data_IF_549624020185
#
_entry.id   IF_549624020185
#
_cell.length_a   1.000
_cell.length_b   1.000
_cell.length_c   1.000
_cell.angle_alpha   90.00
_cell.angle_beta   90.00
_cell.angle_gamma   90.00
#
_symmetry.space_group_name_H-M   'P 1'
#
loop_
_entity.id
_entity.type
_entity.pdbx_description
1 polymer ?
#
# COMPACT_ATOMS: atom_id res chain seq x y z
N UNK A 1 14.85 -9.27 -0.10
CA UNK A 1 13.83 -9.11 -0.69
C UNK A 1 14.04 -10.41 -2.25
N UNK A 2 12.93 -11.11 -2.79
CA UNK A 2 12.84 -12.00 -3.40
C UNK A 2 12.46 -11.44 -4.76
N UNK A 3 13.45 -12.69 -5.93
CA UNK A 3 13.04 -12.18 -7.12
C UNK A 3 11.42 -11.27 -7.67
N UNK A 4 10.52 -12.03 -6.81
CA UNK A 4 9.22 -11.64 -7.49
C UNK A 4 9.06 -10.59 -6.72
N UNK A 5 9.04 -10.04 -5.22
CA UNK A 5 8.95 -8.93 -4.78
C UNK A 5 9.50 -7.18 -5.75
N UNK A 6 11.04 -7.92 -6.30
CA UNK A 6 11.91 -7.02 -6.72
C UNK A 6 10.68 -6.40 -8.26
N UNK A 7 10.50 -7.64 -8.55
CA UNK A 7 9.65 -7.52 -10.19
C UNK A 7 8.18 -6.73 -10.33
N UNK A 8 7.34 -7.02 -9.01
CA UNK A 8 6.83 -6.40 -8.54
C UNK A 8 6.39 -4.76 -8.36
N UNK A 9 7.48 -4.92 -7.35
CA UNK A 9 7.71 -3.44 -6.89
C UNK A 9 8.67 -2.34 -7.79
N UNK A 10 9.55 -2.71 -8.82
CA UNK A 10 10.12 -2.27 -9.84
C UNK A 10 8.85 -1.74 -11.19
N UNK A 11 7.79 -2.29 -11.33
CA UNK A 11 6.45 -2.62 -12.15
C UNK A 11 5.71 -1.40 -11.66
N UNK A 12 5.55 -1.29 -10.18
CA UNK A 12 4.60 -0.88 -9.50
C UNK A 12 4.92 0.51 -8.61
N UNK A 13 5.49 1.32 -9.69
CA UNK A 13 5.97 2.49 -8.56
C UNK A 13 4.59 3.31 -7.93
N UNK A 14 3.71 3.52 -8.02
CA UNK A 14 2.31 3.58 -7.14
C UNK A 14 2.58 3.14 -6.34
N UNK A 15 2.81 1.48 -6.08
CA UNK A 15 2.35 0.37 -4.84
C UNK A 15 3.87 1.27 -3.81
N UNK A 16 4.74 1.82 -4.38
CA UNK A 16 5.58 2.18 -3.45
C UNK A 16 5.70 3.41 -2.96
N UNK A 17 4.69 4.34 -3.59
CA UNK A 17 4.64 5.76 -3.40
C UNK A 17 3.45 5.35 -1.76
N UNK A 18 2.62 4.54 -2.47
CA UNK A 18 1.52 3.84 -1.53
C UNK A 18 2.22 3.61 0.29
N UNK A 19 3.10 2.77 0.06
CA UNK A 19 3.74 2.03 1.26
C UNK A 19 4.55 3.20 1.49
N UNK A 20 4.89 3.73 0.92
CA UNK A 20 5.91 5.35 1.64
C UNK A 20 4.72 6.18 2.22
N UNK A 21 3.51 6.40 2.07
CA UNK A 21 2.08 7.14 2.58
C UNK A 21 1.73 6.42 4.24
N UNK A 22 1.80 5.04 3.77
CA UNK A 22 1.62 4.17 4.87
C UNK A 22 2.41 4.23 6.21
N UNK A 23 3.99 4.46 6.03
CA UNK A 23 4.85 4.15 6.61
C UNK A 23 4.31 5.65 7.84
N UNK A 24 4.36 6.26 7.20
CA UNK A 24 4.06 7.77 7.97
C UNK A 24 2.51 8.03 8.78
N UNK A 25 1.38 7.36 8.33
CA UNK A 25 0.15 7.21 8.78
C UNK A 25 -0.70 5.96 8.28
N UNK A 26 -2.08 5.64 8.65
CA UNK A 26 -2.98 5.38 8.37
C UNK A 26 -3.48 5.89 6.65
N UNK A 27 -4.23 5.50 5.67
CA UNK A 27 -4.61 5.85 4.82
C UNK A 27 -6.29 5.07 4.36
N UNK A 28 -7.01 5.98 3.73
CA UNK A 28 -8.20 5.35 3.26
C UNK A 28 -7.82 5.38 2.13
N UNK A 29 -8.29 4.57 0.88
CA UNK A 29 -8.51 4.91 -0.28
C UNK A 29 -9.09 6.28 -1.04
N UNK A 30 -10.49 6.57 -0.67
CA UNK A 30 -10.79 7.69 -0.68
C UNK A 30 -9.88 9.36 -0.61
N UNK A 31 -9.02 9.16 0.63
CA UNK A 31 -8.36 10.36 1.08
C UNK A 31 -6.68 10.06 0.81
N UNK A 32 -6.47 8.93 0.34
CA UNK A 32 -5.12 8.99 -0.38
C UNK A 32 -5.38 9.21 -1.86
N UNK A 33 -6.47 8.74 -2.49
CA UNK A 33 -6.81 9.39 -4.05
C UNK A 33 -6.57 10.52 -4.29
N UNK A 34 -7.55 11.40 -3.33
CA UNK A 34 -6.97 12.84 -3.17
C UNK A 34 -5.49 13.52 -2.92
N UNK A 35 -5.25 13.04 -2.16
CA UNK A 35 -3.70 13.50 -1.57
C UNK A 35 -2.61 13.28 -3.10
N UNK A 36 -2.65 11.73 -3.44
CA UNK A 36 -2.03 11.28 -4.67
C UNK A 36 -2.36 11.62 -6.09
N UNK A 37 -3.66 12.41 -6.37
CA UNK A 37 -4.33 12.69 -7.21
C UNK A 37 -4.60 11.74 -8.40
N UNK A 38 -4.72 10.74 -7.84
CA UNK A 38 -5.01 9.47 -8.78
C UNK A 38 -6.13 8.81 -8.32
N UNK A 39 -7.38 8.02 -9.43
CA UNK A 39 -8.33 7.51 -9.33
C UNK A 39 -8.73 6.36 -7.72
N UNK A 40 -9.37 6.43 -6.73
CA UNK A 40 -9.88 6.05 -5.92
C UNK A 40 -9.89 4.23 -6.04
N UNK A 41 -10.24 3.98 -7.24
CA UNK A 41 -10.35 2.46 -7.76
C UNK A 41 -8.97 1.66 -7.73
N UNK A 42 -8.01 2.42 -8.25
CA UNK A 42 -6.54 2.37 -8.55
C UNK A 42 -6.21 2.10 -7.18
N UNK A 43 -6.32 3.05 -6.65
CA UNK A 43 -5.76 2.87 -5.15
C UNK A 43 -6.51 1.49 -4.32
N UNK A 44 -7.31 1.10 -4.38
CA UNK A 44 -8.12 0.52 -4.15
C UNK A 44 -7.82 -1.15 -4.32
N UNK A 45 -7.86 -1.02 -5.31
CA UNK A 45 -6.69 -2.24 -6.40
C UNK A 45 -5.10 -2.66 -6.05
N UNK A 46 -4.61 -1.74 -5.48
CA UNK A 46 -3.19 -1.18 -4.92
C UNK A 46 -3.15 -1.71 -3.74
N UNK A 47 -4.08 -1.27 -2.86
CA UNK A 47 -4.70 -2.18 -1.62
C UNK A 47 -4.51 -3.84 -1.45
N UNK A 48 -5.35 -3.89 -2.06
CA UNK A 48 -5.84 -5.70 -2.34
C UNK A 48 -4.65 -6.05 -2.32
N UNK A 49 -3.83 -5.78 -3.16
CA UNK A 49 -2.63 -6.62 -3.98
C UNK A 49 -1.30 -6.48 -2.90
N UNK A 50 -1.13 -4.87 -2.13
CA UNK A 50 -0.18 -5.19 -1.50
C UNK A 50 -0.67 -5.42 0.15
N UNK A 51 -1.84 -5.71 0.34
CA UNK A 51 -2.52 -7.15 1.42
C UNK A 51 -2.10 -7.98 1.29
N UNK A 52 -2.81 -8.93 -0.12
CA UNK A 52 -2.47 -10.04 -0.41
C UNK A 52 -1.09 -10.77 -0.47
N UNK A 53 0.14 -9.93 -0.25
CA UNK A 53 1.01 -10.15 -0.71
C UNK A 53 2.08 -9.61 1.08
N UNK A 54 0.76 -9.37 2.05
CA UNK A 54 1.35 -9.42 3.47
C UNK A 54 1.94 -8.06 3.92
N UNK A 55 1.98 -6.93 2.83
CA UNK A 55 3.14 -5.54 2.99
C UNK A 55 1.63 -4.29 3.94
N UNK A 56 0.55 -4.06 3.79
CA UNK A 56 0.00 -3.34 4.66
C UNK A 56 -1.30 -4.08 5.00
N UNK A 57 -2.17 -3.85 5.66
CA UNK A 57 -3.08 -4.75 6.74
C UNK A 57 -4.66 -3.24 6.56
N UNK A 58 -5.58 -3.93 6.45
CA UNK A 58 -7.15 -3.33 6.84
C UNK A 58 -7.08 -3.69 8.00
N UNK A 59 -7.38 -2.44 8.83
CA UNK A 59 -7.91 -2.31 10.06
C UNK A 59 -9.27 -2.95 10.35
N UNK A 60 -10.25 -2.63 9.42
CA UNK A 60 -11.73 -2.62 9.85
C UNK A 60 -12.45 -3.44 8.35
N UNK A 61 -11.88 -4.47 8.36
CA UNK A 61 -12.63 -5.32 6.99
C UNK A 61 -13.57 -5.30 6.86
N UNK A 62 -14.68 -5.57 8.00
CA UNK A 62 -15.72 -5.52 8.02
C UNK A 62 -16.84 -4.65 7.33
N UNK A 63 -16.37 -2.90 7.62
CA UNK A 63 -16.78 -1.87 7.26
C UNK A 63 -17.09 -2.09 5.69
N UNK A 64 -17.98 -1.63 5.17
CA UNK A 64 -17.88 -1.22 3.74
C UNK A 64 -17.14 0.37 3.19
N UNK A 65 -17.69 1.11 4.25
CA UNK A 65 -17.33 2.37 3.70
C UNK A 65 -16.17 2.94 4.44
N UNK A 66 -15.35 2.58 5.60
CA UNK A 66 -14.13 2.51 5.96
C UNK A 66 -13.40 1.83 6.04
N UNK A 67 -12.86 1.78 5.33
CA UNK A 67 -11.31 0.44 5.21
C UNK A 67 -10.28 1.18 5.13
N UNK A 68 -9.33 1.72 6.69
CA UNK A 68 -8.33 2.42 6.51
C UNK A 68 -7.25 1.01 6.42
N UNK A 69 -6.02 1.51 5.79
CA UNK A 69 -5.22 0.71 5.84
C UNK A 69 -4.15 0.95 6.40
N UNK A 70 -2.83 0.03 6.71
CA UNK A 70 -1.89 0.40 7.53
C UNK A 70 -0.26 -0.46 7.08
N UNK A 71 0.62 -0.03 7.01
CA UNK A 71 1.82 -0.94 6.52
C UNK A 71 2.15 -1.81 7.52
N UNK A 72 2.56 -2.83 7.47
CA UNK A 72 2.98 -3.90 7.97
C UNK A 72 4.40 -3.71 8.10
N UNK A 73 5.13 -4.90 9.34
CA UNK A 73 6.12 -4.55 9.71
C UNK A 73 7.08 -5.32 8.49
N UNK A 74 6.52 -6.15 7.51
CA UNK A 74 6.69 -6.70 5.89
C UNK A 74 7.24 -5.46 5.10
N UNK A 75 5.77 -5.07 5.20
CA UNK A 75 5.72 -3.86 4.21
C UNK A 75 6.84 -2.31 4.53
N UNK A 76 7.49 -2.18 5.55
CA UNK A 76 8.51 -1.67 6.19
C UNK A 76 9.66 -1.91 6.17
N UNK A 77 10.42 -3.56 5.99
CA UNK A 77 11.50 -3.59 5.50
C UNK A 77 11.65 -3.80 3.94
N UNK A 78 10.35 -4.44 2.82
CA UNK A 78 10.92 -3.94 1.67
C UNK A 78 11.11 -2.32 1.79
N UNK A 79 10.56 -1.60 2.67
CA UNK A 79 10.83 -0.26 2.20
C UNK A 79 12.38 0.67 2.66
N UNK A 80 12.49 -0.19 3.52
CA UNK A 80 14.50 0.21 3.87
C UNK A 80 14.88 -0.88 2.87
N UNK A 81 14.60 -1.82 2.31
CA UNK A 81 15.58 -3.12 1.30
C UNK A 81 15.90 -2.03 0.08
N UNK A 82 14.56 -1.23 -0.44
CA UNK A 82 14.25 -0.36 -1.36
C UNK A 82 15.14 1.06 -1.67
N UNK A 83 15.74 0.86 -0.48
CA UNK A 83 16.94 2.15 -0.63
C UNK A 83 16.12 3.80 -0.63
N UNK A 84 14.96 3.83 -0.68
CA UNK A 84 14.11 4.64 -1.71
C UNK A 84 13.72 5.39 -0.13
#
# INVERSE_FOLDING_TARGET
>A
MDIEEEIFFARNTLAITILKELNEKEWMAKTLSQKLKKYRETISRIFIRLESKGYVKCLKPNSSNYRPYKITSKGRKILSELKI
#
